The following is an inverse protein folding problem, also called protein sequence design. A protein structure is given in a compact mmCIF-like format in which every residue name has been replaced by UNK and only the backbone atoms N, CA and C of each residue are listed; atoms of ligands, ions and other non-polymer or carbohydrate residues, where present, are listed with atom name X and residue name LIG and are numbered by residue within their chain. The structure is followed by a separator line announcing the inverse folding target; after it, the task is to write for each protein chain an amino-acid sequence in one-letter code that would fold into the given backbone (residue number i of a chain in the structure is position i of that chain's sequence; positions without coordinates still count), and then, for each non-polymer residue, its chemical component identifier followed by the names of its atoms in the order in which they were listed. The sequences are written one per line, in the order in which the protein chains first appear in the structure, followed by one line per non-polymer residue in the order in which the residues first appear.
data_IF_737976114238
#
_entry.id   IF_737976114238
#
_cell.length_a   1.000
_cell.length_b   1.000
_cell.length_c   1.000
_cell.angle_alpha   90.00
_cell.angle_beta   90.00
_cell.angle_gamma   90.00
#
_symmetry.space_group_name_H-M   'P 1'
#
loop_
_entity.id
_entity.type
_entity.pdbx_description
1 polymer ?
#
# COMPACT_ATOMS: atom_id res chain seq x y z
N UNK A 1 1.74 -13.88 -11.97
CA UNK A 1 3.29 -13.46 -12.07
C UNK A 1 3.45 -12.21 -12.11
N UNK A 2 4.18 -11.70 -10.51
CA UNK A 2 4.13 -10.28 -10.08
C UNK A 2 5.80 -10.08 -10.83
N UNK A 3 6.34 -9.20 -12.05
CA UNK A 3 7.03 -8.82 -12.46
C UNK A 3 8.43 -8.34 -11.42
N UNK A 4 9.50 -9.02 -11.44
CA UNK A 4 10.49 -8.48 -10.67
C UNK A 4 10.58 -6.65 -11.01
N UNK A 5 11.14 -6.37 -9.69
CA UNK A 5 11.65 -4.46 -10.27
C UNK A 5 12.86 -4.66 -10.66
N UNK A 6 12.74 -3.36 -11.74
CA UNK A 6 14.30 -3.11 -12.31
C UNK A 6 15.20 -2.36 -11.40
N UNK A 7 16.65 -3.33 -11.81
CA UNK A 7 17.67 -2.37 -11.03
C UNK A 7 18.04 -1.10 -10.71
N UNK A 8 17.12 -0.21 -11.93
CA UNK A 8 17.18 1.06 -11.69
C UNK A 8 15.92 1.23 -10.89
N UNK A 9 15.20 0.68 -10.57
CA UNK A 9 13.86 1.26 -9.42
C UNK A 9 14.52 1.21 -8.35
N UNK A 10 15.00 0.07 -7.77
CA UNK A 10 15.47 -0.18 -6.50
C UNK A 10 17.00 0.50 -6.18
N UNK A 11 17.09 1.45 -7.28
CA UNK A 11 18.52 1.49 -6.79
C UNK A 11 17.88 3.01 -6.67
N UNK A 12 17.17 3.50 -7.20
CA UNK A 12 16.09 4.84 -7.11
C UNK A 12 15.88 4.67 -5.92
N UNK A 13 14.48 3.74 -5.65
CA UNK A 13 14.20 3.73 -4.15
C UNK A 13 15.25 3.89 -2.86
N UNK A 14 16.61 3.07 -2.81
CA UNK A 14 17.54 3.11 -1.97
C UNK A 14 18.05 4.82 -2.39
N UNK A 15 18.26 5.61 -2.85
CA UNK A 15 18.26 6.77 -3.34
C UNK A 15 17.33 7.81 -2.65
N UNK A 16 16.57 7.67 -2.90
CA UNK A 16 14.99 8.20 -2.17
C UNK A 16 15.23 8.13 -0.97
N UNK A 17 15.20 7.03 0.01
CA UNK A 17 15.14 6.70 0.79
C UNK A 17 16.23 7.21 1.83
N UNK A 18 17.80 7.29 1.05
CA UNK A 18 19.28 7.79 1.96
C UNK A 18 18.82 9.61 2.33
N UNK A 19 17.90 10.10 1.25
CA UNK A 19 18.12 11.76 1.10
C UNK A 19 16.79 11.59 1.97
N UNK A 20 15.65 10.92 2.42
CA UNK A 20 14.49 11.09 3.22
C UNK A 20 15.06 11.12 4.86
N UNK A 21 15.62 10.07 4.62
CA UNK A 21 15.72 9.42 6.13
C UNK A 21 17.12 8.97 6.00
N UNK A 22 17.70 10.38 7.03
CA UNK A 22 19.26 10.40 7.70
C UNK A 22 19.81 9.06 8.32
N UNK A 23 20.60 8.06 8.03
CA UNK A 23 21.25 6.61 8.25
C UNK A 23 20.84 5.83 8.35
N UNK A 24 19.58 5.77 7.37
CA UNK A 24 18.68 4.64 7.28
C UNK A 24 18.89 3.23 7.17
N UNK A 25 20.29 3.07 6.06
CA UNK A 25 21.02 1.78 5.77
C UNK A 25 22.03 1.81 6.72
N UNK A 26 22.20 0.13 6.83
CA UNK A 26 22.77 -0.11 7.37
C UNK A 26 24.53 -0.60 7.02
N UNK A 27 25.58 0.45 7.55
CA UNK A 27 27.10 0.37 6.48
C UNK A 27 27.25 -0.75 6.58
N UNK A 28 27.16 -1.61 5.37
CA UNK A 28 28.07 -2.84 5.40
C UNK A 28 29.64 -2.52 4.39
N UNK A 29 30.11 -3.62 5.26
CA UNK A 29 31.57 -3.02 4.24
C UNK A 29 31.66 -3.81 3.20
N UNK A 30 30.66 -4.16 2.51
CA UNK A 30 30.04 -5.11 1.22
C UNK A 30 29.34 -3.69 0.47
N UNK A 31 28.49 -2.86 1.15
CA UNK A 31 28.31 -1.90 0.43
C UNK A 31 26.39 -2.40 0.15
N UNK A 32 26.22 -3.49 0.29
CA UNK A 32 25.22 -4.29 -0.31
C UNK A 32 23.70 -3.81 0.95
N UNK A 33 23.19 -2.88 0.32
CA UNK A 33 22.18 -2.25 1.38
C UNK A 33 20.80 -3.17 1.34
N UNK A 34 20.34 -3.63 -0.25
CA UNK A 34 19.34 -4.32 -0.50
C UNK A 34 19.65 -5.67 -0.72
N UNK A 35 18.70 -7.30 -0.46
CA UNK A 35 19.13 -8.56 -0.58
C UNK A 35 17.98 -8.86 -1.20
N UNK A 36 17.97 -9.45 -2.33
CA UNK A 36 16.75 -9.67 -3.17
C UNK A 36 16.88 -11.22 -3.01
N UNK A 37 15.77 -11.64 -2.89
CA UNK A 37 15.22 -13.12 -2.65
C UNK A 37 14.23 -13.99 -3.89
N UNK A 38 14.04 -15.42 -3.85
CA UNK A 38 12.61 -15.47 -4.45
C UNK A 38 11.52 -16.17 -3.77
N UNK A 39 11.03 -16.26 -3.25
CA UNK A 39 9.80 -16.62 -2.41
C UNK A 39 9.53 -17.74 -2.95
N UNK A 40 8.94 -18.89 -2.09
CA UNK A 40 8.09 -19.94 -2.44
C UNK A 40 7.11 -20.57 -2.51
N UNK A 41 6.04 -18.94 -2.31
CA UNK A 41 4.87 -18.58 -2.59
C UNK A 41 4.79 -17.95 -4.23
N UNK A 42 3.55 -18.90 -4.98
CA UNK A 42 3.58 -18.10 -6.62
C UNK A 42 2.90 -17.00 -6.85
N UNK A 43 2.06 -16.22 -5.28
CA UNK A 43 1.50 -14.62 -5.15
C UNK A 43 3.14 -13.72 -4.95
N UNK A 44 4.26 -14.70 -4.04
CA UNK A 44 5.67 -13.57 -3.46
C UNK A 44 6.53 -13.84 -3.85
N UNK A 45 6.73 -14.11 -5.50
CA UNK A 45 7.97 -14.47 -6.19
C UNK A 45 9.00 -13.81 -5.87
N UNK A 46 9.07 -12.31 -5.52
CA UNK A 46 9.65 -11.69 -5.63
C UNK A 46 10.32 -10.62 -4.25
N UNK A 47 10.73 -10.95 -3.71
CA UNK A 47 11.17 -10.29 -2.25
C UNK A 47 12.29 -9.53 -2.34
N UNK A 48 12.44 -8.36 -1.76
CA UNK A 48 13.69 -7.02 -1.40
C UNK A 48 13.53 -6.82 0.01
N UNK A 49 14.76 -7.45 0.64
CA UNK A 49 14.99 -7.91 2.09
C UNK A 49 15.82 -5.97 1.97
N UNK A 50 15.65 -4.61 2.76
CA UNK A 50 16.27 -3.29 3.38
C UNK A 50 16.95 -3.80 4.39
N UNK A 51 17.90 -3.47 4.55
CA UNK A 51 19.14 -3.76 5.60
C UNK A 51 18.99 -2.51 6.10
N UNK A 52 18.03 -1.75 7.50
CA UNK A 52 17.99 -0.49 7.82
C UNK A 52 18.90 -0.95 9.05
N UNK A 53 19.66 0.30 9.55
CA UNK A 53 20.38 0.15 10.74
C UNK A 53 19.88 0.82 12.04
N UNK A 54 18.62 0.91 12.07
CA UNK A 54 17.86 0.77 13.24
C UNK A 54 16.25 0.55 13.16
N UNK A 55 15.85 0.17 13.79
CA UNK A 55 14.04 0.18 13.63
C UNK A 55 13.62 2.14 13.45
N UNK A 56 12.79 2.10 12.34
CA UNK A 56 11.72 3.05 12.14
C UNK A 56 10.90 3.24 12.60
N UNK A 57 10.54 4.51 12.83
CA UNK A 57 9.82 5.17 13.55
C UNK A 57 8.39 5.08 12.56
N UNK A 58 6.72 5.45 13.09
CA UNK A 58 6.13 5.16 12.65
C UNK A 58 5.98 6.36 11.56
N UNK A 59 6.40 7.57 11.74
CA UNK A 59 6.34 8.37 10.96
C UNK A 59 7.58 8.54 9.54
N UNK A 60 8.78 7.64 9.78
CA UNK A 60 9.16 7.26 8.86
C UNK A 60 8.82 5.92 8.19
N UNK A 61 8.31 5.41 8.22
CA UNK A 61 7.52 4.17 8.07
C UNK A 61 6.38 4.79 7.03
N UNK A 62 5.23 5.47 7.36
CA UNK A 62 4.52 6.52 6.31
C UNK A 62 5.07 7.14 5.11
N UNK A 63 6.45 7.79 5.26
CA UNK A 63 7.14 8.55 4.34
C UNK A 63 8.22 7.56 3.42
N UNK A 64 8.36 6.16 3.78
CA UNK A 64 8.74 5.40 2.82
C UNK A 64 7.69 4.83 2.30
N UNK A 65 6.80 4.24 2.61
CA UNK A 65 5.59 3.88 2.16
C UNK A 65 5.08 4.18 1.05
N UNK A 66 5.11 5.96 0.94
CA UNK A 66 4.34 7.17 -0.02
C UNK A 66 5.58 7.49 -0.78
N UNK A 67 6.84 6.90 -0.45
CA UNK A 67 7.93 7.23 -1.67
C UNK A 67 7.77 5.91 -2.31
N UNK A 68 7.62 5.00 -1.70
CA UNK A 68 7.53 4.18 -2.99
C UNK A 68 6.47 3.69 -3.32
N UNK A 69 4.94 3.55 -2.68
CA UNK A 69 4.12 4.15 -3.70
C UNK A 69 4.06 5.02 -4.86
N UNK A 70 4.61 6.37 -4.86
CA UNK A 70 4.69 6.97 -5.49
C UNK A 70 6.12 6.83 -6.65
N UNK A 71 6.75 5.82 -6.39
CA UNK A 71 8.11 5.17 -7.08
C UNK A 71 7.43 4.00 -7.97
N UNK A 72 6.65 3.41 -7.68
CA UNK A 72 5.82 2.20 -8.30
C UNK A 72 4.32 2.45 -8.52
N UNK A 73 4.44 1.84 -9.76
CA UNK A 73 2.64 1.92 -10.11
C UNK A 73 2.31 -0.10 -9.66
N UNK A 74 3.43 -0.79 -9.20
CA UNK A 74 2.96 -2.04 -9.27
C UNK A 74 2.60 -2.42 -7.54
N UNK A 75 1.28 -3.10 -7.64
CA UNK A 75 0.80 -3.81 -6.14
C UNK A 75 2.21 -4.80 -5.94
N UNK A 76 2.56 -4.06 -4.05
CA UNK A 76 3.42 -4.95 -3.54
C UNK A 76 2.88 -4.55 -1.88
N UNK A 77 3.44 -5.88 -1.27
CA UNK A 77 3.18 -6.19 -0.04
C UNK A 77 4.67 -5.49 0.68
N UNK A 78 4.45 -4.93 1.86
CA UNK A 78 5.73 -4.02 2.75
C UNK A 78 5.38 -4.68 4.15
N UNK A 79 6.30 -4.91 4.62
CA UNK A 79 7.04 -5.67 6.00
C UNK A 79 7.77 -4.45 6.21
N UNK A 80 7.63 -3.84 7.39
CA UNK A 80 8.46 -2.95 8.17
C UNK A 80 8.97 -2.71 9.51
N UNK A 81 10.18 -3.31 9.94
CA UNK A 81 10.02 -3.15 11.85
C UNK A 81 10.13 -2.03 12.00
N UNK A 82 9.12 -1.58 13.01
CA UNK A 82 8.93 -0.24 13.53
C UNK A 82 9.86 -0.59 15.57
N UNK A 83 10.53 0.31 15.46
CA UNK A 83 11.07 0.54 16.55
C UNK A 83 9.42 1.16 18.42
N UNK A 84 8.36 1.24 17.71
CA UNK A 84 7.50 1.66 18.51
C UNK A 84 7.10 0.15 18.43
N UNK A 85 7.50 -0.44 20.10
CA UNK A 85 5.97 -1.76 20.25
C UNK A 85 5.00 -1.65 19.99
N UNK A 86 4.03 -1.82 19.05
CA UNK A 86 2.84 -2.02 18.89
C UNK A 86 2.82 -3.41 20.17
N UNK A 87 2.53 -3.02 20.85
CA UNK A 87 1.99 -3.99 22.67
C UNK A 87 0.94 -4.47 21.57
N UNK A 88 0.86 -5.76 21.13
CA UNK A 88 0.18 -6.93 20.69
C UNK A 88 -1.46 -6.47 20.73
N UNK A 89 -2.11 -5.72 19.92
CA UNK A 89 -3.18 -6.05 20.09
C UNK A 89 -3.69 -7.22 19.74
N UNK A 90 -4.20 -7.93 20.38
CA UNK A 90 -4.17 -9.59 20.37
C UNK A 90 -4.70 -9.81 19.31
N UNK A 91 -4.85 -10.76 18.36
CA UNK A 91 -5.12 -11.86 17.73
C UNK A 91 -6.20 -10.59 16.65
N UNK A 92 -5.85 -9.76 16.18
CA UNK A 92 -7.06 -9.18 14.93
C UNK A 92 -6.79 -10.33 13.81
N UNK A 93 -7.92 -11.58 14.14
CA UNK A 93 -8.53 -12.22 12.73
C UNK A 93 -8.84 -11.39 11.98
N UNK A 94 -9.17 -10.69 11.93
CA UNK A 94 -9.75 -9.25 10.93
C UNK A 94 -8.72 -8.68 9.70
N UNK A 95 -8.58 -10.01 8.50
CA UNK A 95 -7.86 -9.92 7.42
C UNK A 95 -8.23 -7.77 7.07
N UNK A 96 -6.99 -7.68 6.85
CA UNK A 96 -7.53 -6.06 6.87
C UNK A 96 -8.17 -5.68 5.04
N UNK A 97 -9.23 -4.78 5.97
CA UNK A 97 -9.93 -5.03 4.75
C UNK A 97 -9.76 -4.07 3.50
N UNK A 98 -8.58 -4.05 2.52
CA UNK A 98 -8.58 -3.21 1.75
C UNK A 98 -9.03 -2.39 0.74
N UNK A 99 -9.96 -3.57 0.91
CA UNK A 99 -11.19 -3.14 -0.16
C UNK A 99 -12.42 -1.95 0.11
N UNK A 100 -12.71 -2.20 1.62
CA UNK A 100 -13.05 -0.90 2.49
C UNK A 100 -12.19 0.12 2.84
N UNK A 101 -10.92 0.32 2.70
CA UNK A 101 -10.18 1.62 2.52
C UNK A 101 -10.06 2.35 1.26
N UNK A 102 -9.65 1.35 0.34
CA UNK A 102 -10.06 1.71 -0.97
C UNK A 102 -11.54 2.59 -1.48
N UNK A 103 -12.66 1.62 -0.97
CA UNK A 103 -13.60 2.38 -1.12
C UNK A 103 -13.93 3.52 -0.10
N UNK A 104 -13.82 3.57 0.83
CA UNK A 104 -13.83 4.60 1.83
C UNK A 104 -13.22 6.26 1.16
N UNK A 105 -11.88 6.03 0.60
CA UNK A 105 -10.50 7.06 -0.24
C UNK A 105 -11.75 7.57 -1.29
N UNK A 106 -12.03 6.30 -2.19
CA UNK A 106 -13.32 7.00 -3.34
C UNK A 106 -14.56 7.76 -3.26
N UNK A 107 -15.05 6.93 -2.22
CA UNK A 107 -16.28 7.79 -1.47
C UNK A 107 -15.82 9.05 -0.76
N UNK A 108 -15.17 9.42 -0.46
CA UNK A 108 -14.30 10.61 -0.12
C UNK A 108 -13.78 11.71 -0.97
N UNK A 109 -13.50 11.14 -2.37
CA UNK A 109 -13.02 11.82 -3.64
C UNK A 109 -14.51 12.02 -4.20
N UNK A 110 -15.02 11.39 -4.45
CA UNK A 110 -16.87 11.57 -4.88
C UNK A 110 -17.37 12.87 -4.41
N UNK A 111 -17.42 12.51 -2.74
CA UNK A 111 -18.47 13.29 -2.05
C UNK A 111 -17.68 15.20 -2.15
N UNK A 112 -16.42 14.88 -2.54
CA UNK A 112 -15.75 16.23 -2.37
C UNK A 112 -15.86 16.93 -3.78
N UNK A 113 -16.21 16.12 -5.05
CA UNK A 113 -16.74 16.26 -6.41
C UNK A 113 -17.82 16.74 -6.50
N UNK A 114 -18.75 16.39 -5.50
CA UNK A 114 -20.36 17.42 -5.06
C UNK A 114 -21.14 15.79 -5.45
N UNK A 115 -21.09 14.38 -5.69
CA UNK A 115 -21.31 13.61 -5.54
C UNK A 115 -22.44 13.37 -4.03
N UNK A 116 -23.52 12.57 -4.13
CA UNK A 116 -23.89 12.17 -3.58
C UNK A 116 -24.93 10.97 -3.50
N UNK A 117 -25.42 10.37 -2.28
CA UNK A 117 -26.14 8.94 -2.62
C UNK A 117 -27.57 9.48 -2.96
N UNK A 118 -27.55 8.02 -3.85
CA UNK A 118 -29.24 8.24 -4.21
C UNK A 118 -29.25 6.79 -4.90
N UNK A 119 -30.54 6.36 -4.52
CA UNK A 119 -31.01 4.77 -5.45
C UNK A 119 -30.69 4.39 -6.80
N UNK A 120 -30.28 5.91 -7.51
CA UNK A 120 -30.04 5.03 -9.03
C UNK A 120 -28.57 6.02 -9.44
N UNK A 121 -27.74 5.78 -10.20
CA UNK A 121 -26.91 6.33 -10.66
C UNK A 121 -26.95 7.65 -11.61
N UNK A 122 -27.35 8.81 -11.86
CA UNK A 122 -27.19 9.76 -12.16
C UNK A 122 -25.51 10.61 -12.40
N UNK A 123 -25.34 10.65 -13.82
CA UNK A 123 -24.53 11.44 -13.54
C UNK A 123 -24.36 12.89 -13.70
N UNK A 124 -25.93 13.94 -14.42
CA UNK A 124 -26.00 14.92 -14.31
C UNK A 124 -26.48 15.42 -13.07
N UNK A 125 -27.50 15.05 -12.05
CA UNK A 125 -27.17 15.00 -10.89
C UNK A 125 -26.38 14.90 -9.88
N UNK A 126 -25.11 14.22 -10.71
CA UNK A 126 -23.82 13.80 -9.54
C UNK A 126 -24.69 13.04 -8.47
N UNK A 127 -25.38 11.40 -8.61
CA UNK A 127 -25.72 10.75 -7.72
C UNK A 127 -25.34 9.27 -8.42
N UNK A 128 -24.81 8.19 -6.54
CA UNK A 128 -24.49 7.25 -7.26
C UNK A 128 -24.98 6.51 -6.00
N UNK A 129 -25.71 5.59 -6.01
CA UNK A 129 -25.87 4.11 -5.14
C UNK A 129 -24.50 3.61 -4.27
N UNK A 130 -23.63 3.82 -4.99
CA UNK A 130 -22.64 3.39 -4.41
C UNK A 130 -21.96 3.93 -2.84
N UNK A 131 -22.05 5.45 -3.14
CA UNK A 131 -22.09 6.55 -1.85
C UNK A 131 -22.46 5.77 -0.46
N UNK A 132 -22.31 4.62 0.19
CA UNK A 132 -22.82 4.08 1.35
C UNK A 132 -21.74 3.18 1.79
N UNK A 133 -21.09 2.67 3.05
CA UNK A 133 -19.78 1.78 3.44
C UNK A 133 -19.87 0.48 2.63
N UNK A 134 -18.86 0.23 2.38
CA UNK A 134 -18.62 -1.17 1.44
C UNK A 134 -19.38 -2.15 2.18
N UNK A 135 -19.86 -2.69 3.39
CA UNK A 135 -20.38 -3.31 4.83
C UNK A 135 -21.79 -3.44 3.79
N UNK A 136 -22.69 -2.50 3.37
CA UNK A 136 -23.77 -2.36 3.30
C UNK A 136 -23.61 -2.35 1.91
N UNK A 137 -23.05 -2.54 0.93
CA UNK A 137 -23.02 -2.73 -0.96
C UNK A 137 -23.14 -3.52 -0.71
N UNK A 138 -24.77 -3.90 -1.18
CA UNK A 138 -24.85 -5.94 -1.95
C UNK A 138 -23.98 -5.95 -2.78
N UNK A 139 -23.75 -7.75 -2.84
CA UNK A 139 -22.86 -8.41 -3.99
C UNK A 139 -22.93 -8.05 -5.40
N UNK A 140 -23.81 -7.38 -5.42
CA UNK A 140 -24.43 -6.80 -7.19
C UNK A 140 -23.49 -5.52 -7.17
N UNK A 141 -23.16 -4.59 -6.49
CA UNK A 141 -22.65 -3.15 -6.57
C UNK A 141 -21.20 -3.42 -5.97
N UNK A 142 -20.49 -4.41 -5.34
CA UNK A 142 -19.60 -4.98 -5.09
C UNK A 142 -18.30 -5.41 -6.05
N UNK A 143 -19.13 -6.28 -6.94
CA UNK A 143 -18.85 -6.95 -8.20
C UNK A 143 -18.86 -6.47 -9.25
N UNK A 144 -19.03 -5.34 -9.84
CA UNK A 144 -18.68 -4.41 -10.68
C UNK A 144 -17.40 -4.42 -11.67
N UNK A 145 -16.69 -4.92 -11.09
CA UNK A 145 -15.51 -4.83 -12.11
C UNK A 145 -14.79 -5.60 -12.55
N UNK A 146 -15.62 -6.64 -12.35
CA UNK A 146 -15.51 -8.11 -13.35
C UNK A 146 -16.44 -8.24 -14.56
N UNK A 147 -16.52 -7.10 -15.22
CA UNK A 147 -17.34 -7.30 -17.04
C UNK A 147 -16.63 -6.76 -17.80
N UNK A 148 -15.21 -7.22 -18.33
CA UNK A 148 -15.29 -7.30 -20.16
C UNK A 148 -14.30 -8.08 -20.08
#
# INVERSE_FOLDING_TARGET
MSDELQKSDISGIITVLKKAIVNIFQPLEDGTAVIYHMGDEAMNSHIYDFRLNRGVTEAEAEVILGLITDWTDKDFIMEITTSENYEEFGEFDDEIDLTSMKHNRWMADKIDKGWRYGLKYNKEDKVDPRLQPYQQLTNKLKNTDKTA
#
